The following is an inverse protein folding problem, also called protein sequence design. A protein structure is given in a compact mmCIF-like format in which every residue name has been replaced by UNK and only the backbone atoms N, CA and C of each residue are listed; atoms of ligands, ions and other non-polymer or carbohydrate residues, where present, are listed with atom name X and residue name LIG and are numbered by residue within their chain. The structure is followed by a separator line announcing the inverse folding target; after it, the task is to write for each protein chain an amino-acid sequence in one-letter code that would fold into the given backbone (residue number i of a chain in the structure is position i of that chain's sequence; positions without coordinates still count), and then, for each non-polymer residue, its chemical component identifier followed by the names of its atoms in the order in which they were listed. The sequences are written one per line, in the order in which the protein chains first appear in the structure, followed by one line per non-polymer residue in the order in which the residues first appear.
data_IF_903059425290
#
_entry.id   IF_903059425290
#
_cell.length_a   1.000
_cell.length_b   1.000
_cell.length_c   1.000
_cell.angle_alpha   90.00
_cell.angle_beta   90.00
_cell.angle_gamma   90.00
#
_symmetry.space_group_name_H-M   'P 1'
#
loop_
_entity.id
_entity.type
_entity.pdbx_description
1 polymer ?
#
# COMPACT_ATOMS: atom_id res chain seq x y z
N UNK A 1 15.05 14.72 9.14
CA UNK A 1 15.29 14.21 7.64
C UNK A 1 14.90 14.77 6.60
N UNK A 2 15.93 14.90 5.62
CA UNK A 2 15.49 15.56 5.04
C UNK A 2 14.39 14.92 3.55
N UNK A 3 13.49 15.49 3.37
CA UNK A 3 12.34 14.53 2.18
C UNK A 3 12.21 14.62 0.94
N UNK A 4 12.94 16.31 0.59
CA UNK A 4 13.33 16.53 -0.72
C UNK A 4 13.97 15.44 -1.32
N UNK A 5 14.67 15.18 -3.08
CA UNK A 5 15.41 14.32 -3.68
C UNK A 5 15.10 12.83 -3.49
N UNK A 6 13.98 12.65 -2.52
CA UNK A 6 14.47 10.98 -2.39
C UNK A 6 12.61 10.47 -2.58
N UNK A 7 12.82 9.33 -2.78
CA UNK A 7 11.12 8.91 -3.15
C UNK A 7 11.28 8.03 -1.89
N UNK A 8 9.82 7.46 -2.25
CA UNK A 8 8.60 7.36 -0.75
C UNK A 8 7.21 5.92 -1.96
N UNK A 9 7.47 4.75 -1.20
CA UNK A 9 6.44 4.25 -1.64
C UNK A 9 5.70 3.47 -0.64
N UNK A 10 4.00 4.09 -1.04
CA UNK A 10 2.85 4.03 -0.04
C UNK A 10 2.07 2.32 -0.70
N UNK A 11 2.12 1.53 0.49
CA UNK A 11 1.03 0.42 0.01
C UNK A 11 -0.32 1.09 0.37
N UNK A 12 -1.26 0.32 -0.56
CA UNK A 12 -2.60 0.68 0.04
C UNK A 12 -2.83 2.42 -0.72
N UNK A 13 -1.89 3.16 -1.38
CA UNK A 13 -1.88 4.42 -1.76
C UNK A 13 -3.22 4.85 -2.31
N UNK A 14 -3.61 4.15 -3.07
CA UNK A 14 -4.59 4.56 -4.05
C UNK A 14 -6.11 4.79 -3.64
N UNK A 15 -6.45 4.90 -1.91
CA UNK A 15 -7.42 4.86 -1.10
C UNK A 15 -6.66 5.73 0.43
N UNK A 16 -7.82 6.63 1.30
CA UNK A 16 -8.17 6.72 2.18
C UNK A 16 -7.08 7.28 2.61
N UNK A 17 -6.29 6.74 3.75
CA UNK A 17 -4.65 7.07 4.67
C UNK A 17 -3.63 6.92 3.69
N UNK A 18 -3.64 6.41 2.71
CA UNK A 18 -2.36 6.21 1.53
C UNK A 18 -2.56 7.31 1.10
N UNK A 19 -3.45 7.78 0.00
CA UNK A 19 -3.60 8.46 -0.87
C UNK A 19 -3.76 10.03 -0.13
N UNK A 20 -4.06 10.10 0.78
CA UNK A 20 -3.47 11.66 1.70
C UNK A 20 -2.34 11.24 1.87
N UNK A 21 -1.40 10.89 2.42
CA UNK A 21 -0.23 10.02 2.89
C UNK A 21 1.06 10.72 1.07
N UNK A 22 0.26 10.25 0.49
CA UNK A 22 1.06 9.93 -1.15
C UNK A 22 1.21 11.36 -1.04
N UNK A 23 -0.04 12.45 -1.11
CA UNK A 23 -0.05 13.40 -1.60
C UNK A 23 0.65 14.49 -0.86
N UNK A 24 0.70 14.44 0.22
CA UNK A 24 1.54 14.69 1.30
C UNK A 24 3.32 15.06 1.15
N UNK A 25 3.20 13.30 0.98
CA UNK A 25 4.95 13.47 0.74
C UNK A 25 5.48 14.25 -1.17
N UNK A 26 4.38 14.26 -1.84
CA UNK A 26 5.05 14.49 -2.83
C UNK A 26 5.15 15.83 -3.13
N UNK A 27 4.43 16.71 -2.46
CA UNK A 27 3.94 17.91 -1.59
C UNK A 27 5.46 18.37 -1.30
N UNK A 28 5.92 17.86 -0.31
CA UNK A 28 7.30 18.24 -0.13
C UNK A 28 8.64 17.90 -0.51
N UNK A 29 8.23 17.42 -2.27
CA UNK A 29 9.45 17.33 -2.86
C UNK A 29 9.83 15.68 -2.81
N UNK A 30 9.44 14.34 -2.58
CA UNK A 30 9.17 13.46 -2.56
C UNK A 30 8.60 12.54 -4.12
N UNK A 31 9.35 11.84 -4.71
CA UNK A 31 9.35 10.97 -5.74
C UNK A 31 8.08 9.61 -5.52
N UNK A 32 7.07 10.22 -5.23
CA UNK A 32 6.23 9.44 -4.44
C UNK A 32 5.86 7.63 -5.61
N UNK A 33 5.70 6.36 -4.93
CA UNK A 33 5.25 5.18 -5.87
C UNK A 33 3.99 5.00 -4.92
N UNK A 34 2.54 4.85 -5.85
CA UNK A 34 1.40 4.14 -5.12
C UNK A 34 1.69 2.52 -5.44
N UNK A 35 1.77 2.42 -4.31
CA UNK A 35 1.82 0.18 -4.89
C UNK A 35 0.11 0.01 -4.27
N UNK A 36 -0.78 -0.50 -5.27
CA UNK A 36 -1.77 -0.94 -4.49
C UNK A 36 -2.66 -2.13 -5.44
N UNK A 37 -3.33 -2.96 -5.27
CA UNK A 37 -4.30 -3.95 -5.72
C UNK A 37 -5.08 -3.25 -6.69
N UNK A 38 -5.90 -1.86 -6.84
CA UNK A 38 -6.98 -1.49 -7.37
C UNK A 38 -6.60 -0.51 -8.77
N UNK A 39 -6.20 -1.04 -10.15
CA UNK A 39 -5.41 -0.56 -11.10
C UNK A 39 -5.93 0.73 -11.14
N UNK A 40 -7.48 0.77 -11.33
CA UNK A 40 -8.22 2.10 -11.70
C UNK A 40 -8.15 3.01 -11.10
N UNK A 41 -8.24 3.15 -9.49
CA UNK A 41 -8.22 3.94 -8.55
C UNK A 41 -7.06 4.21 -8.61
N UNK A 42 -5.65 3.46 -8.10
CA UNK A 42 -4.49 3.39 -8.47
C UNK A 42 -4.21 4.61 -8.79
N UNK A 43 -4.11 4.35 -10.58
CA UNK A 43 -3.65 5.46 -11.83
C UNK A 43 -4.73 6.58 -11.60
N UNK A 44 -5.81 6.39 -11.48
CA UNK A 44 -6.42 7.65 -11.34
C UNK A 44 -5.74 8.41 -10.08
N UNK A 45 -5.65 7.70 -8.70
CA UNK A 45 -4.89 8.87 -7.69
C UNK A 45 -3.31 9.41 -8.10
N UNK A 46 -2.25 7.96 -8.79
CA UNK A 46 -1.63 8.68 -9.00
C UNK A 46 -1.26 9.77 -10.12
N UNK A 47 -2.76 10.07 -10.92
CA UNK A 47 -2.63 11.14 -11.92
C UNK A 47 -2.78 12.44 -11.22
N UNK A 48 -3.57 12.26 -10.52
CA UNK A 48 -4.30 13.12 -9.60
C UNK A 48 -3.19 14.16 -8.51
N UNK A 49 -2.07 12.99 -7.90
CA UNK A 49 -0.98 13.45 -7.39
C UNK A 49 0.29 14.46 -8.13
N UNK A 50 0.16 13.71 -9.33
CA UNK A 50 0.90 13.47 -10.07
C UNK A 50 2.92 12.66 -9.78
N UNK A 51 2.25 11.21 -8.73
CA UNK A 51 3.25 10.89 -8.92
C UNK A 51 2.74 9.52 -9.90
N UNK A 52 3.89 8.13 -9.35
CA UNK A 52 3.56 6.94 -9.85
C UNK A 52 2.93 5.73 -9.44
N UNK A 53 2.18 5.04 -10.20
CA UNK A 53 1.49 3.77 -10.13
C UNK A 53 2.00 2.95 -10.36
N UNK A 54 2.07 1.35 -9.59
CA UNK A 54 2.61 0.45 -9.69
C UNK A 54 1.43 -0.62 -9.24
N UNK A 55 1.22 -1.78 -10.07
CA UNK A 55 -0.35 -3.15 -9.50
C UNK A 55 0.78 -3.44 -8.36
N UNK A 56 0.15 -3.99 -7.14
CA UNK A 56 1.25 -4.79 -6.19
C UNK A 56 0.28 -5.17 -5.35
N UNK A 57 0.41 -6.36 -4.88
CA UNK A 57 -0.39 -7.34 -3.86
C UNK A 57 0.73 -7.28 -2.74
N UNK A 58 0.41 -7.18 -1.69
CA UNK A 58 1.23 -7.08 -0.71
C UNK A 58 1.96 -8.38 0.06
N UNK A 59 0.84 -9.34 -0.16
CA UNK A 59 0.84 -10.64 0.26
C UNK A 59 1.88 -11.36 -0.77
N UNK A 60 2.09 -10.73 -1.85
CA UNK A 60 3.14 -11.63 -2.97
C UNK A 60 4.98 -10.90 -3.03
N UNK A 61 5.45 -11.72 -2.27
CA UNK A 61 6.90 -11.18 -2.40
C UNK A 61 7.46 -10.50 -3.64
N UNK A 62 7.31 -10.96 -4.85
CA UNK A 62 7.81 -10.65 -6.26
C UNK A 62 7.26 -9.14 -6.56
N UNK A 63 5.64 -8.76 -6.09
CA UNK A 63 5.19 -7.47 -6.32
C UNK A 63 5.87 -6.74 -5.48
N UNK A 64 6.10 -7.02 -4.21
CA UNK A 64 7.05 -6.04 -2.95
C UNK A 64 8.15 -5.79 -3.54
N UNK A 65 8.82 -6.63 -3.66
CA UNK A 65 10.11 -6.43 -4.41
C UNK A 65 9.94 -5.28 -5.62
N UNK A 66 9.71 -5.66 -6.42
CA UNK A 66 9.20 -5.15 -7.52
C UNK A 66 9.08 -3.79 -7.48
N UNK A 67 8.07 -3.38 -6.43
CA UNK A 67 7.69 -2.04 -6.39
C UNK A 67 8.65 -1.40 -5.13
N UNK A 68 9.36 -2.00 -4.36
CA UNK A 68 10.62 -1.69 -3.89
C UNK A 68 11.83 -0.94 -4.95
N UNK A 69 12.10 -1.75 -6.41
CA UNK A 69 12.91 -1.80 -7.01
C UNK A 69 12.16 -0.44 -7.73
N UNK A 70 10.82 -0.53 -8.74
CA UNK A 70 10.46 0.68 -9.34
C UNK A 70 10.79 2.34 -7.91
N UNK A 71 10.45 2.59 -7.29
CA UNK A 71 10.58 3.41 -6.43
C UNK A 71 12.07 3.75 -6.13
N UNK A 72 12.67 3.04 -5.75
CA UNK A 72 14.06 3.58 -6.07
C UNK A 72 14.58 4.00 -6.92
N UNK A 73 14.41 3.80 -8.34
CA UNK A 73 14.75 3.96 -9.28
C UNK A 73 14.12 5.33 -10.04
N UNK A 74 12.97 6.00 -8.74
CA UNK A 74 12.67 7.28 -9.37
C UNK A 74 13.55 8.25 -8.63
N UNK A 75 14.14 7.80 -7.23
CA UNK A 75 15.19 8.72 -6.47
C UNK A 75 15.57 7.57 -5.03
N UNK A 76 16.75 7.59 -4.75
CA UNK A 76 16.98 6.80 -3.42
C UNK A 76 15.56 6.59 -2.56
N UNK A 77 15.26 5.15 -2.22
CA UNK A 77 14.25 5.11 -1.83
C UNK A 77 14.85 5.66 0.30
N UNK A 78 14.43 6.18 0.42
CA UNK A 78 14.19 6.34 1.87
C UNK A 78 12.76 6.65 2.89
N UNK A 79 11.50 6.23 2.21
CA UNK A 79 10.57 6.43 3.30
C UNK A 79 9.01 5.09 2.63
N UNK A 80 8.98 3.94 3.33
CA UNK A 80 8.28 3.38 3.16
C UNK A 80 6.93 2.76 3.77
N UNK A 81 5.50 3.68 3.45
CA UNK A 81 4.31 3.42 4.82
C UNK A 81 3.68 2.81 4.58
N UNK A 82 2.99 1.70 4.74
CA UNK A 82 2.11 0.51 4.89
C UNK A 82 0.79 1.21 4.86
N UNK A 83 -0.09 1.30 4.31
CA UNK A 83 -1.26 1.11 4.62
C UNK A 83 -2.68 0.77 3.56
N UNK A 84 -1.97 -0.96 3.13
CA UNK A 84 -2.80 -1.85 2.63
C UNK A 84 -3.28 -2.39 4.04
N UNK A 85 -4.67 -2.56 3.77
CA UNK A 85 -5.16 -3.25 4.92
C UNK A 85 -7.04 -3.48 4.47
N UNK A 86 -7.41 -4.48 4.99
CA UNK A 86 -9.03 -4.72 5.14
C UNK A 86 -9.14 -5.22 6.78
N UNK A 87 -10.72 -4.57 6.66
CA UNK A 87 -11.43 -4.54 7.86
C UNK A 87 -12.82 -5.33 8.12
N UNK A 88 -12.31 -6.47 7.77
CA UNK A 88 -13.57 -7.63 7.82
C UNK A 88 -13.90 -8.04 8.86
N UNK A 89 -15.40 -8.02 9.32
CA UNK A 89 -16.36 -7.68 10.58
C UNK A 89 -16.74 -9.14 11.01
N UNK A 90 -16.36 -10.18 11.37
CA UNK A 90 -16.70 -11.75 12.26
C UNK A 90 -16.66 -11.60 13.95
N UNK A 91 -17.99 -12.14 14.26
CA UNK A 91 -17.44 -12.64 15.56
C UNK A 91 -16.43 -14.00 15.82
N UNK A 92 -15.97 -14.40 16.90
CA UNK A 92 -15.29 -15.67 16.87
C UNK A 92 -16.30 -16.72 17.18
N UNK A 93 -17.42 -16.37 18.03
CA UNK A 93 -18.24 -17.47 17.42
C UNK A 93 -19.54 -16.85 17.48
N UNK A 94 -20.50 -16.73 16.06
CA UNK A 94 -21.43 -16.19 15.52
C UNK A 94 -22.62 -17.32 15.98
N UNK A 95 -23.74 -16.80 15.47
CA UNK A 95 -24.65 -17.63 15.23
C UNK A 95 -25.15 -19.05 13.86
N UNK A 96 -24.24 -18.99 13.24
CA UNK A 96 -23.91 -19.65 12.37
C UNK A 96 -22.50 -20.58 12.47
N UNK A 97 -21.95 -20.67 14.08
CA UNK A 97 -20.97 -21.09 14.31
C UNK A 97 -19.51 -20.58 14.37
N UNK A 98 -18.35 -21.37 14.15
CA UNK A 98 -16.99 -20.79 14.48
C UNK A 98 -16.69 -19.28 13.69
N UNK A 99 -16.10 -18.26 13.74
CA UNK A 99 -15.44 -17.74 12.45
C UNK A 99 -14.90 -18.62 11.83
N UNK A 100 -14.62 -18.04 10.26
CA UNK A 100 -13.97 -18.72 8.94
C UNK A 100 -12.75 -18.69 9.10
N UNK A 101 -11.95 -19.64 9.11
CA UNK A 101 -10.29 -19.99 9.24
C UNK A 101 -10.10 -19.11 8.31
N UNK A 102 -10.10 -19.25 7.08
CA UNK A 102 -9.96 -18.28 6.36
C UNK A 102 -10.00 -17.20 5.63
N UNK A 103 -11.20 -16.41 6.41
CA UNK A 103 -11.31 -15.06 6.62
C UNK A 103 -10.33 -14.29 7.46
N UNK A 104 -10.04 -14.71 8.68
CA UNK A 104 -9.18 -14.83 9.70
C UNK A 104 -7.66 -14.78 8.95
N UNK A 105 -7.21 -15.79 8.55
CA UNK A 105 -5.77 -16.16 7.47
C UNK A 105 -5.93 -14.65 6.36
N UNK A 106 -7.25 -14.51 5.43
CA UNK A 106 -6.51 -13.99 4.89
C UNK A 106 -6.07 -12.55 5.58
N UNK A 107 -7.02 -11.69 6.57
CA UNK A 107 -6.79 -10.81 7.31
C UNK A 107 -5.59 -10.46 7.92
N UNK A 108 -4.40 -11.77 8.82
CA UNK A 108 -3.38 -11.81 8.64
C UNK A 108 -2.58 -11.98 7.76
N UNK A 109 -2.48 -12.47 6.50
CA UNK A 109 -1.71 -12.49 4.97
C UNK A 109 -1.55 -10.82 4.44
N UNK A 110 -2.84 -10.32 4.50
CA UNK A 110 -2.32 -8.97 4.17
C UNK A 110 -2.56 -7.76 5.49
N UNK A 111 -2.62 -7.47 6.27
CA UNK A 111 -2.47 -6.67 7.30
C UNK A 111 -1.58 -6.85 8.21
N UNK A 112 -0.92 -8.34 8.37
CA UNK A 112 0.27 -8.67 9.02
C UNK A 112 1.35 -9.11 8.23
N UNK A 113 1.19 -10.14 7.74
CA UNK A 113 2.54 -10.74 6.65
C UNK A 113 2.93 -9.69 5.55
N UNK A 114 1.60 -9.12 4.94
CA UNK A 114 2.04 -8.27 3.60
C UNK A 114 2.38 -7.05 4.22
N UNK A 115 2.79 -6.46 5.55
CA UNK A 115 3.76 -5.11 6.30
C UNK A 115 5.05 -5.42 6.44
N UNK A 116 5.32 -6.83 6.80
CA UNK A 116 6.48 -7.34 7.10
C UNK A 116 7.49 -7.56 5.76
#
# INVERSE_FOLDING_TARGET
MQLSGHSAIISGGASGLGRATAALLASRGMRVLIADLQEDAGRATAADIGCQFMRCDVTQASDVEAAVQAANALAPLRVAVSCAGIAPAARTLGKQGPHALELFQRVININLVGSF
#
